data_IF_538675760091
#
_entry.id   IF_538675760091
#
_cell.length_a   1.000
_cell.length_b   1.000
_cell.length_c   1.000
_cell.angle_alpha   90.00
_cell.angle_beta   90.00
_cell.angle_gamma   90.00
#
_symmetry.space_group_name_H-M   'P 1'
#
loop_
_entity.id
_entity.type
_entity.pdbx_description
1 polymer ?
#
# COMPACT_ATOMS: atom_id res chain seq x y z
N UNK A 1 -15.86 6.91 -10.56
CA UNK A 1 -16.16 5.68 -9.17
C UNK A 1 -17.10 5.78 -8.39
N UNK A 2 -18.20 4.25 -8.72
CA UNK A 2 -19.28 3.95 -7.84
C UNK A 2 -19.37 4.09 -6.45
N UNK A 3 -20.17 4.57 -5.90
CA UNK A 3 -20.43 4.90 -4.56
C UNK A 3 -21.10 3.11 -4.27
N UNK A 4 -20.20 2.61 -3.32
CA UNK A 4 -21.06 1.22 -2.57
C UNK A 4 -22.33 1.37 -2.04
N UNK A 5 -22.43 2.77 -1.40
CA UNK A 5 -23.31 2.60 -0.29
C UNK A 5 -24.67 3.44 -1.19
N UNK A 6 -24.61 3.92 -1.90
CA UNK A 6 -25.92 4.61 -2.75
C UNK A 6 -26.20 4.44 -3.89
N UNK A 7 -24.64 3.76 -4.99
CA UNK A 7 -24.85 3.49 -6.46
C UNK A 7 -24.58 5.00 -7.19
N UNK A 8 -24.63 5.91 -6.57
CA UNK A 8 -24.39 6.97 -7.14
C UNK A 8 -22.60 7.18 -8.17
N UNK A 9 -22.51 7.44 -9.28
CA UNK A 9 -21.41 8.28 -9.98
C UNK A 9 -21.13 9.32 -9.82
N UNK A 10 -19.14 8.83 -9.23
CA UNK A 10 -18.65 9.94 -8.77
C UNK A 10 -17.14 10.32 -9.63
N UNK A 11 -16.81 11.57 -9.57
CA UNK A 11 -15.76 11.49 -10.53
C UNK A 11 -14.53 10.92 -9.98
N UNK A 12 -13.67 10.59 -11.01
CA UNK A 12 -12.35 9.88 -10.43
C UNK A 12 -11.42 10.67 -9.52
N UNK A 13 -11.10 10.01 -8.32
CA UNK A 13 -10.04 11.04 -7.02
C UNK A 13 -10.96 11.58 -6.31
N UNK A 14 -12.43 11.20 -6.41
CA UNK A 14 -13.67 11.87 -5.50
C UNK A 14 -13.34 11.01 -4.10
N UNK A 15 -12.73 11.64 -3.07
CA UNK A 15 -12.77 11.41 -1.48
C UNK A 15 -14.14 10.85 -0.90
N UNK A 16 -15.18 11.65 -1.33
CA UNK A 16 -16.21 11.70 -0.74
C UNK A 16 -17.61 11.58 -1.90
N UNK A 17 -18.57 10.72 -1.48
CA UNK A 17 -19.65 10.65 -2.31
C UNK A 17 -20.51 12.08 -2.47
N UNK A 18 -20.57 12.79 -3.87
CA UNK A 18 -21.30 14.41 -3.88
C UNK A 18 -23.05 14.10 -3.74
N UNK A 19 -23.23 12.59 -3.64
CA UNK A 19 -24.91 12.15 -3.34
C UNK A 19 -25.03 12.00 -1.83
N UNK A 20 -24.41 11.16 -1.20
CA UNK A 20 -24.55 10.56 0.13
C UNK A 20 -23.53 11.11 0.98
N UNK A 21 -22.37 11.52 0.58
CA UNK A 21 -21.50 11.89 1.86
C UNK A 21 -20.46 11.00 2.33
N UNK A 22 -20.67 9.71 1.30
CA UNK A 22 -19.65 8.52 2.18
C UNK A 22 -18.65 8.93 1.40
N UNK A 23 -17.30 8.17 2.11
CA UNK A 23 -16.03 8.24 1.70
C UNK A 23 -15.85 7.10 0.86
N UNK A 24 -15.17 7.36 -0.43
CA UNK A 24 -15.39 6.69 -1.57
C UNK A 24 -14.50 5.68 -1.44
N UNK A 25 -14.12 4.07 -1.92
CA UNK A 25 -12.20 3.88 -1.49
C UNK A 25 -11.64 4.50 -2.53
N UNK A 26 -10.41 5.12 -2.20
CA UNK A 26 -9.54 6.06 -2.67
C UNK A 26 -9.06 5.57 -3.68
N UNK A 27 -8.78 4.56 -4.17
CA UNK A 27 -8.41 3.49 -5.50
C UNK A 27 -9.59 2.56 -6.22
N UNK A 28 -10.27 2.34 -6.21
CA UNK A 28 -11.28 1.74 -7.06
C UNK A 28 -10.90 0.26 -8.02
N UNK A 29 -9.77 0.86 -8.45
CA UNK A 29 -8.83 0.10 -9.28
C UNK A 29 -8.26 -0.76 -9.13
N UNK A 30 -7.85 -0.82 -7.29
CA UNK A 30 -6.72 -1.48 -6.47
C UNK A 30 -7.78 -2.69 -5.82
N UNK A 31 -9.02 -2.37 -5.52
CA UNK A 31 -10.45 -3.34 -5.27
C UNK A 31 -10.43 -4.64 -6.65
N UNK A 32 -10.28 -4.21 -8.09
CA UNK A 32 -10.51 -5.13 -9.16
C UNK A 32 -9.39 -6.00 -9.25
N UNK A 33 -8.09 -5.19 -8.78
CA UNK A 33 -6.51 -5.70 -8.77
C UNK A 33 -6.68 -7.04 -7.88
N UNK A 34 -7.51 -6.89 -6.54
CA UNK A 34 -7.08 -7.86 -5.66
C UNK A 34 -8.16 -8.63 -6.04
N UNK A 35 -9.20 -8.92 -6.37
CA UNK A 35 -10.19 -10.13 -6.43
C UNK A 35 -9.42 -11.17 -7.57
N UNK A 36 -8.51 -10.74 -8.13
CA UNK A 36 -7.41 -11.61 -8.88
C UNK A 36 -6.04 -12.40 -8.27
N UNK A 37 -6.44 -12.42 -6.89
CA UNK A 37 -5.03 -13.19 -6.10
C UNK A 37 -4.93 -14.52 -6.15
N UNK A 38 -4.49 -15.30 -7.33
CA UNK A 38 -4.37 -16.44 -7.61
C UNK A 38 -3.25 -17.12 -6.25
N UNK A 39 -3.62 -16.73 -4.43
CA UNK A 39 -2.96 -17.36 -3.66
C UNK A 39 -2.90 -19.11 -3.42
N UNK A 40 -2.02 -19.89 -3.19
CA UNK A 40 -2.31 -21.17 -2.98
C UNK A 40 -3.01 -21.26 -2.07
N UNK A 41 -4.52 -22.40 -2.30
CA UNK A 41 -5.62 -22.32 -1.19
C UNK A 41 -4.74 -23.45 0.10
N UNK A 42 -4.44 -22.99 1.25
CA UNK A 42 -3.82 -23.64 2.53
C UNK A 42 -2.64 -23.44 2.74
N UNK A 43 -2.44 -22.72 1.79
CA UNK A 43 -0.86 -21.77 1.94
C UNK A 43 -0.64 -20.59 2.89
N UNK A 44 0.10 -20.82 3.88
CA UNK A 44 0.33 -19.84 4.77
C UNK A 44 1.30 -18.95 3.90
N UNK A 45 1.62 -17.68 3.96
CA UNK A 45 2.62 -17.10 3.31
C UNK A 45 3.15 -16.12 4.81
N UNK A 46 4.30 -16.38 5.09
CA UNK A 46 5.10 -15.34 5.48
C UNK A 46 5.13 -13.98 5.73
N UNK A 47 4.68 -13.38 6.77
CA UNK A 47 5.30 -11.86 6.77
C UNK A 47 6.84 -11.49 6.52
N UNK A 48 7.02 -10.59 5.97
CA UNK A 48 8.20 -9.93 5.40
C UNK A 48 8.98 -9.73 7.18
N UNK A 49 9.79 -10.35 7.83
CA UNK A 49 10.46 -10.33 9.02
C UNK A 49 11.55 -8.91 9.30
N UNK A 50 11.95 -8.33 8.38
CA UNK A 50 12.68 -7.56 7.99
C UNK A 50 11.85 -5.91 8.14
N UNK A 51 12.17 -5.09 9.34
CA UNK A 51 11.74 -3.52 9.53
C UNK A 51 12.57 -2.83 8.24
N UNK A 52 11.92 -2.54 7.16
CA UNK A 52 12.53 -1.10 6.42
C UNK A 52 12.07 0.17 7.42
N UNK A 53 13.16 0.82 7.48
CA UNK A 53 12.80 2.31 7.85
C UNK A 53 12.30 3.55 6.85
N UNK A 54 11.52 3.76 7.47
CA UNK A 54 11.14 4.95 6.34
C UNK A 54 11.23 6.43 7.26
N UNK A 55 11.96 7.14 7.01
CA UNK A 55 12.51 8.81 7.20
C UNK A 55 10.84 9.24 7.10
N UNK A 56 10.02 8.93 6.29
CA UNK A 56 8.78 9.93 5.92
C UNK A 56 7.86 9.86 6.98
N UNK A 57 7.48 8.25 7.60
CA UNK A 57 6.62 7.72 8.38
C UNK A 57 7.21 8.04 9.49
N UNK A 58 8.47 7.86 9.81
CA UNK A 58 8.88 8.11 11.56
C UNK A 58 8.61 9.73 11.47
N UNK A 59 9.17 10.74 11.30
CA UNK A 59 8.96 12.21 10.64
C UNK A 59 7.45 12.72 11.10
N UNK A 60 6.97 11.97 10.40
CA UNK A 60 4.81 11.90 10.45
C UNK A 60 4.41 11.67 11.84
N UNK A 61 4.98 10.59 12.19
CA UNK A 61 4.64 9.99 13.71
C UNK A 61 5.34 11.11 14.96
N UNK A 62 6.26 11.50 14.74
CA UNK A 62 6.81 12.14 15.46
C UNK A 62 5.81 13.48 15.57
N UNK A 63 5.85 13.94 14.60
CA UNK A 63 4.60 15.95 14.62
C UNK A 63 3.28 15.12 15.11
N UNK A 64 3.10 13.71 15.08
CA UNK A 64 1.43 13.34 15.27
C UNK A 64 1.51 13.62 17.15
N UNK A 65 2.76 12.46 17.24
CA UNK A 65 3.37 12.85 18.61
C UNK A 65 3.02 13.97 19.65
N UNK A 66 4.36 14.91 18.75
CA UNK A 66 4.44 16.29 19.35
C UNK A 66 3.11 17.40 19.42
N UNK A 67 2.35 17.20 18.33
CA UNK A 67 0.84 17.75 18.18
C UNK A 67 -0.01 17.26 19.43
N UNK A 68 -0.33 15.90 19.68
CA UNK A 68 -0.88 15.24 20.85
C UNK A 68 -0.65 15.90 22.29
N UNK A 69 0.80 15.99 22.38
CA UNK A 69 1.27 16.75 23.41
C UNK A 69 1.42 18.15 23.58
N UNK A 70 0.72 18.93 22.46
CA UNK A 70 1.35 20.39 22.68
C UNK A 70 2.41 21.22 22.05
N UNK A 71 2.87 19.93 21.48
CA UNK A 71 4.41 20.67 21.54
C UNK A 71 4.54 21.22 19.95
N UNK A 72 3.80 20.83 18.82
CA UNK A 72 3.90 21.18 17.40
C UNK A 72 2.37 22.03 16.97
N UNK A 73 2.64 22.53 15.73
CA UNK A 73 1.56 22.95 15.64
C UNK A 73 0.69 21.81 14.41
N UNK A 74 -0.81 22.04 14.42
CA UNK A 74 -1.31 21.46 13.20
C UNK A 74 -0.97 20.99 11.68
N UNK A 75 -0.68 22.27 11.68
CA UNK A 75 -0.11 22.98 10.18
C UNK A 75 1.10 21.64 9.35
N UNK A 76 1.91 21.12 10.58
CA UNK A 76 3.05 20.35 10.35
C UNK A 76 2.86 19.48 9.55
N UNK A 77 2.13 19.00 10.39
CA UNK A 77 0.99 17.30 10.62
C UNK A 77 0.58 17.17 9.33
N UNK A 78 -0.17 18.26 8.75
CA UNK A 78 -0.76 18.12 7.38
C UNK A 78 0.11 18.30 6.73
N UNK A 79 1.12 18.86 6.57
CA UNK A 79 2.13 19.14 5.57
C UNK A 79 2.99 17.37 5.31
N UNK A 80 3.36 16.85 6.58
CA UNK A 80 3.57 15.53 5.93
C UNK A 80 2.99 14.49 5.71
N UNK A 81 1.92 14.56 6.46
CA UNK A 81 0.45 13.61 5.64
C UNK A 81 0.23 13.70 4.42
N UNK A 82 0.37 15.40 3.85
CA UNK A 82 0.11 15.52 2.55
C UNK A 82 1.29 14.67 1.76
N UNK A 83 2.47 14.77 1.81
CA UNK A 83 3.46 14.38 1.47
C UNK A 83 3.67 12.84 1.48
N UNK A 84 3.37 12.12 2.72
CA UNK A 84 3.14 10.65 2.55
C UNK A 84 2.15 10.24 1.15
N UNK A 85 1.01 10.93 1.50
CA UNK A 85 -0.37 10.84 0.81
C UNK A 85 0.15 11.09 -0.85
N UNK A 86 0.82 11.97 -1.33
CA UNK A 86 1.48 11.74 -2.93
C UNK A 86 2.24 10.52 -3.04
N UNK A 87 3.06 10.77 -2.40
CA UNK A 87 4.11 9.44 -1.95
C UNK A 87 3.70 7.93 -2.45
N UNK A 88 2.46 7.88 -1.61
CA UNK A 88 2.07 6.34 -1.62
C UNK A 88 0.65 6.23 -3.08
N UNK A 89 -0.08 7.47 -3.07
CA UNK A 89 -0.45 7.54 -4.65
C UNK A 89 0.20 7.36 -5.62
N UNK A 90 1.47 7.47 -6.03
CA UNK A 90 2.60 7.03 -6.81
C UNK A 90 2.56 5.73 -6.63
N UNK A 91 2.94 4.86 -5.21
CA UNK A 91 2.81 3.78 -5.47
C UNK A 91 1.60 2.73 -5.77
N UNK A 92 0.37 3.51 -5.12
CA UNK A 92 -0.73 2.31 -5.35
C UNK A 92 -0.85 2.53 -6.76
N UNK A 93 -0.48 3.63 -7.59
CA UNK A 93 -1.03 3.34 -8.39
C UNK A 93 0.08 2.52 -10.01
N UNK A 94 1.29 2.27 -9.33
CA UNK A 94 1.86 1.26 -10.13
C UNK A 94 1.63 -0.29 -10.18
N UNK A 95 1.47 -0.48 -8.43
CA UNK A 95 0.94 -1.80 -7.93
C UNK A 95 0.19 -2.69 -9.09
N UNK A 96 -1.11 -2.68 -9.26
CA UNK A 96 -2.14 -2.97 -10.09
C UNK A 96 -0.97 -3.75 -11.52
N UNK A 97 -0.15 -2.88 -12.25
CA UNK A 97 0.40 -3.47 -12.87
C UNK A 97 2.18 -4.79 -12.69
N UNK A 98 2.68 -4.33 -11.38
CA UNK A 98 3.45 -5.01 -10.56
C UNK A 98 2.90 -6.27 -10.47
N UNK A 99 1.87 -6.45 -10.11
CA UNK A 99 1.10 -7.72 -9.77
C UNK A 99 0.43 -8.38 -10.96
N UNK A 100 0.07 -8.03 -11.96
CA UNK A 100 -0.20 -8.58 -13.58
C UNK A 100 0.72 -8.77 -13.95
N UNK A 101 2.13 -8.39 -13.53
CA UNK A 101 3.76 -9.00 -14.36
C UNK A 101 3.92 -10.48 -13.62
N UNK A 102 3.58 -10.24 -12.60
CA UNK A 102 4.23 -11.45 -11.09
C UNK A 102 3.08 -12.27 -11.06
N UNK A 103 2.04 -12.04 -11.58
CA UNK A 103 1.04 -12.95 -11.99
C UNK A 103 1.54 -14.08 -13.39
N UNK A 104 1.50 -12.79 -14.09
CA UNK A 104 2.06 -13.81 -15.83
C UNK A 104 3.41 -14.54 -15.50
N UNK A 105 4.24 -13.87 -14.84
CA UNK A 105 5.81 -14.69 -14.50
C UNK A 105 5.55 -15.91 -13.72
N UNK A 106 4.44 -16.13 -12.79
CA UNK A 106 4.32 -17.03 -11.64
C UNK A 106 3.33 -18.02 -12.99
N UNK A 107 2.63 -18.24 -13.93
CA UNK A 107 2.02 -18.79 -14.71
C UNK A 107 3.25 -20.04 -15.79
N UNK A 108 4.20 -19.04 -16.38
CA UNK A 108 5.15 -19.81 -16.39
C UNK A 108 6.25 -20.46 -15.77
N UNK A 109 6.38 -20.81 -14.16
CA UNK A 109 7.43 -21.17 -13.85
C UNK A 109 6.89 -21.66 -12.57
N UNK A 110 6.78 -22.62 -12.30
CA UNK A 110 5.45 -23.19 -11.12
C UNK A 110 6.50 -23.70 -9.84
N UNK A 111 7.88 -23.92 -9.69
CA UNK A 111 8.42 -24.30 -9.02
C UNK A 111 9.03 -23.01 -7.60
N UNK A 112 8.76 -22.05 -8.27
CA UNK A 112 9.66 -21.24 -7.55
C UNK A 112 8.69 -20.24 -6.78
N UNK A 113 8.92 -20.79 -4.86
CA UNK A 113 8.34 -20.07 -4.35
C UNK A 113 8.38 -18.41 -4.35
N UNK A 114 9.52 -17.69 -4.30
CA UNK A 114 9.71 -16.32 -4.10
C UNK A 114 8.83 -15.70 -5.12
N UNK A 115 8.67 -16.18 -6.46
CA UNK A 115 7.65 -15.27 -7.50
C UNK A 115 5.77 -15.54 -7.21
N UNK A 116 6.14 -16.88 -6.26
CA UNK A 116 4.44 -17.33 -5.93
C UNK A 116 4.41 -16.09 -4.48
N UNK A 117 5.20 -15.92 -3.88
CA UNK A 117 5.19 -14.83 -2.95
C UNK A 117 5.12 -13.00 -3.17
N UNK A 118 5.29 -12.37 -4.40
CA UNK A 118 5.21 -11.59 -4.97
C UNK A 118 3.81 -10.29 -5.36
N UNK A 119 3.43 -11.19 -5.43
CA UNK A 119 1.17 -10.89 -5.98
C UNK A 119 1.04 -11.00 -4.73
N UNK A 120 1.01 -11.49 -3.68
CA UNK A 120 0.41 -11.55 -2.08
C UNK A 120 1.27 -10.05 -1.45
N UNK A 121 2.51 -10.30 -0.98
CA UNK A 121 3.06 -9.21 -0.86
C UNK A 121 3.04 -7.53 -1.27
N UNK A 122 2.52 -7.38 -2.84
CA UNK A 122 2.29 -5.88 -3.06
C UNK A 122 0.90 -6.10 -2.75
N UNK A 123 0.11 -7.29 -3.03
CA UNK A 123 -1.58 -6.58 -3.02
C UNK A 123 -1.55 -6.72 -1.00
N UNK A 124 -1.49 -7.23 -0.36
CA UNK A 124 -0.76 -6.89 1.05
C UNK A 124 -0.39 -5.44 1.76
N UNK A 125 0.71 -5.29 1.21
CA UNK A 125 1.40 -4.01 1.39
C UNK A 125 0.38 -3.11 1.04
N UNK A 126 -0.12 -3.00 -0.03
CA UNK A 126 -1.31 -2.07 -0.77
C UNK A 126 -2.10 -1.51 -0.01
N UNK A 127 -2.81 -2.94 0.29
CA UNK A 127 -4.23 -3.10 1.17
C UNK A 127 -4.07 -2.34 2.30
N UNK A 128 -3.11 -2.77 3.30
CA UNK A 128 -2.54 -2.02 4.67
C UNK A 128 -2.07 -0.38 4.45
N UNK A 129 -1.66 -0.11 3.37
CA UNK A 129 -1.19 1.51 2.74
C UNK A 129 -2.66 2.18 3.06
N UNK A 130 -3.33 1.97 2.08
CA UNK A 130 -4.48 2.48 1.70
C UNK A 130 -5.56 2.18 2.51
N UNK A 131 -5.52 1.23 3.48
CA UNK A 131 -5.98 1.60 4.98
C UNK A 131 -5.85 2.45 5.71
N UNK A 132 -4.34 2.48 6.34
CA UNK A 132 -3.75 3.60 6.69
C UNK A 132 -4.03 4.76 6.52
N UNK A 133 -3.87 5.16 4.78
CA UNK A 133 -4.27 6.20 4.92
C UNK A 133 -5.60 6.81 4.88
N UNK A 134 -6.68 6.09 4.73
CA UNK A 134 -7.52 6.26 4.96
C UNK A 134 -8.19 6.78 6.62
N UNK A 135 -7.35 5.52 7.54
CA UNK A 135 -7.51 6.22 8.92
C UNK A 135 -7.17 7.20 9.67
N UNK A 136 -5.96 7.57 8.88
CA UNK A 136 -4.95 8.93 9.07
C UNK A 136 -6.04 10.05 8.87
N UNK A 137 -6.72 9.98 7.98
CA UNK A 137 -7.63 10.86 7.08
C UNK A 137 -8.62 11.24 8.15
N UNK A 138 -9.33 10.20 8.33
CA UNK A 138 -10.08 10.02 9.34
C UNK A 138 -9.81 10.68 11.05
N UNK A 139 -8.35 10.15 10.77
CA UNK A 139 -7.70 11.13 12.45
C UNK A 139 -7.97 12.66 12.27
N UNK A 140 -6.89 13.18 11.22
CA UNK A 140 -7.00 14.65 10.85
C UNK A 140 -8.15 15.01 10.86
N UNK A 141 -9.51 14.38 10.32
CA UNK A 141 -10.79 15.00 10.41
C UNK A 141 -11.26 15.22 11.76
N UNK A 142 -10.45 14.69 12.94
CA UNK A 142 -11.26 14.81 14.33
C UNK A 142 -12.24 13.64 14.69
N UNK A 143 -12.04 12.23 13.78
CA UNK A 143 -12.63 11.04 14.48
C UNK A 143 -12.29 10.47 15.07
N UNK A 144 -12.51 9.47 16.15
CA UNK A 144 -12.13 8.75 17.27
C UNK A 144 -11.17 7.44 17.06
N UNK A 145 -10.04 7.73 15.65
CA UNK A 145 -9.08 6.76 15.64
C UNK A 145 -8.31 7.20 16.33
N UNK A 146 -7.65 5.25 16.77
CA UNK A 146 -6.11 5.63 17.62
C UNK A 146 -5.30 5.44 16.79
N UNK A 147 -4.47 6.44 16.70
CA UNK A 147 -3.30 6.68 15.98
C UNK A 147 -2.46 5.71 16.06
N UNK A 148 -1.67 5.16 17.22
CA UNK A 148 -0.86 3.94 17.23
C UNK A 148 -1.02 3.14 16.59
N UNK A 149 -2.38 2.09 16.27
CA UNK A 149 -2.61 1.30 15.16
C UNK A 149 -2.75 1.74 13.58
N UNK A 150 -2.82 3.23 13.29
CA UNK A 150 -2.48 3.71 11.88
C UNK A 150 -0.84 3.65 11.86
N UNK A 151 0.04 4.51 12.93
CA UNK A 151 1.30 4.33 12.56
C UNK A 151 1.65 2.99 12.45
N UNK A 152 1.47 1.60 13.06
CA UNK A 152 1.94 0.40 12.22
C UNK A 152 1.53 -0.21 11.06
N UNK A 153 -0.04 0.28 10.86
CA UNK A 153 -0.18 -0.26 9.71
C UNK A 153 0.58 0.40 8.75
N UNK A 154 0.71 1.50 8.63
CA UNK A 154 1.91 2.19 7.57
C UNK A 154 3.08 1.61 7.70
N UNK A 155 4.24 1.29 8.73
CA UNK A 155 5.30 0.57 8.91
C UNK A 155 5.06 -0.53 8.37
N UNK A 156 4.07 -1.54 8.50
CA UNK A 156 3.54 -2.79 7.85
C UNK A 156 3.77 -3.02 6.60
N UNK A 157 2.94 -1.87 6.06
CA UNK A 157 3.26 -1.62 4.32
C UNK A 157 4.21 -1.68 4.07
N UNK A 158 4.80 -0.87 4.44
CA UNK A 158 6.15 -0.29 3.97
C UNK A 158 7.43 -1.83 3.93
N UNK A 159 7.35 -2.50 5.03
CA UNK A 159 7.67 -3.66 5.10
C UNK A 159 7.17 -4.81 3.68
N UNK A 160 6.26 -4.84 3.31
CA UNK A 160 5.58 -5.70 2.45
C UNK A 160 5.86 -5.14 1.42
N UNK A 161 6.09 -4.04 0.80
CA UNK A 161 6.32 -3.05 -0.37
C UNK A 161 7.47 -2.79 -0.24
N UNK A 162 8.74 -2.73 0.58
CA UNK A 162 10.15 -2.84 0.35
C UNK A 162 10.80 -4.49 0.29
N UNK A 163 10.29 -5.49 0.88
CA UNK A 163 10.32 -6.84 0.54
C UNK A 163 10.10 -7.12 -0.43
N UNK A 164 9.25 -6.52 -1.10
CA UNK A 164 8.40 -6.97 -2.73
C UNK A 164 9.53 -6.15 -3.69
N UNK A 165 10.30 -5.09 -3.27
CA UNK A 165 10.98 -4.35 -4.08
C UNK A 165 12.33 -4.98 -4.20
N UNK A 166 12.84 -5.88 -3.10
CA UNK A 166 13.79 -6.60 -3.01
C UNK A 166 13.60 -7.91 -4.02
N UNK A 167 12.71 -8.54 -3.65
CA UNK A 167 12.54 -9.73 -4.53
C UNK A 167 12.70 -9.53 -6.05
N UNK A 168 12.00 -8.28 -6.53
CA UNK A 168 12.17 -7.78 -8.25
C UNK A 168 13.30 -7.36 -8.23
N UNK A 169 14.10 -6.85 -7.70
CA UNK A 169 15.18 -6.57 -7.81
C UNK A 169 16.26 -7.70 -8.15
N UNK A 170 16.24 -8.75 -7.17
CA UNK A 170 16.72 -10.06 -7.22
C UNK A 170 16.30 -10.64 -8.59
N UNK A 171 15.03 -10.85 -8.99
CA UNK A 171 14.87 -11.61 -9.86
C UNK A 171 15.30 -10.98 -11.04
N UNK A 172 15.33 -9.47 -11.34
CA UNK A 172 16.04 -8.93 -12.52
C UNK A 172 17.58 -9.17 -12.60
N UNK A 173 18.19 -9.29 -11.44
CA UNK A 173 19.24 -9.68 -11.37
C UNK A 173 20.28 -10.83 -11.58
N UNK A 174 19.03 -11.75 -11.63
CA UNK A 174 18.86 -13.37 -11.69
C UNK A 174 18.99 -13.45 -13.26
N UNK A 175 17.27 -12.54 -13.80
CA UNK A 175 17.50 -12.67 -15.53
C UNK A 175 18.96 -11.98 -16.16
N UNK A 176 18.63 -10.96 -15.98
CA UNK A 176 20.68 -10.23 -16.51
C UNK A 176 21.31 -10.91 -16.62
N UNK A 177 21.93 -12.10 -15.55
CA UNK A 177 22.92 -12.70 -15.59
C UNK A 177 22.56 -14.22 -16.50
N UNK A 178 21.51 -14.66 -16.48
CA UNK A 178 21.12 -15.58 -17.86
C UNK A 178 21.89 -15.13 -19.05
N UNK A 179 20.90 -13.89 -19.33
CA UNK A 179 20.94 -13.51 -20.35
C UNK A 179 22.50 -13.41 -20.88
N UNK A 180 23.38 -12.68 -19.94
CA UNK A 180 24.89 -12.15 -19.98
C UNK A 180 25.70 -13.57 -20.67
N UNK A 181 25.25 -15.18 -19.68
CA UNK A 181 25.93 -16.24 -20.05
C UNK A 181 25.47 -17.19 -21.48
N UNK A 182 24.84 -16.32 -22.48
CA UNK A 182 24.28 -16.97 -23.66
C UNK A 182 24.78 -16.56 -23.98
N UNK A 183 25.98 -15.55 -24.22
CA UNK A 183 27.06 -14.61 -25.54
C UNK A 183 28.60 -15.44 -25.08
#
# INVERSE_FOLDING_TARGET
>A
MLCLRCGAENQNGARLCGSCGAILPRNAVFAQAMSHLDLKEGKTYDKPDRNYPNVQIDQLETAIIDFLNGQENEDKVYDLADQLEETAAEVLDSIPRAVTAANYDKQNQDEDELRHLLPYLLSTGAELLNTALSELDAFLSGEPVEIEPVMEKLRESNNYLCHSANIIQTLFEEADAAITKTD
#
